data_IF_623261419361
#
_entry.id   IF_623261419361
#
_cell.length_a   1.000
_cell.length_b   1.000
_cell.length_c   1.000
_cell.angle_alpha   90.00
_cell.angle_beta   90.00
_cell.angle_gamma   90.00
#
_symmetry.space_group_name_H-M   'P 1'
#
loop_
_entity.id
_entity.type
_entity.pdbx_description
1 polymer ?
#
# COMPACT_ATOMS: atom_id res chain seq x y z
N UNK A 1 1.95 5.57 2.81
CA UNK A 1 0.43 6.13 2.44
C UNK A 1 1.16 6.98 1.41
N UNK A 2 -0.15 7.50 0.19
CA UNK A 2 0.17 8.77 -0.02
C UNK A 2 -0.59 9.62 0.51
N UNK A 3 0.14 11.10 0.70
CA UNK A 3 -0.51 12.21 1.21
C UNK A 3 -1.89 12.96 0.37
N UNK A 4 -2.28 12.30 -0.89
CA UNK A 4 -2.70 12.78 -1.85
C UNK A 4 -4.33 11.82 -2.09
N UNK A 5 -5.08 12.56 -1.86
CA UNK A 5 -6.58 11.57 -1.77
C UNK A 5 -6.80 11.62 -3.18
N UNK A 6 -6.55 12.98 -4.41
CA UNK A 6 -6.89 13.17 -5.28
C UNK A 6 -5.71 11.51 -6.73
N UNK A 7 -6.88 10.92 -7.49
CA UNK A 7 -6.55 10.06 -8.36
C UNK A 7 -5.87 11.70 -9.24
N UNK A 8 -4.37 11.13 -9.48
CA UNK A 8 -3.32 11.89 -10.48
C UNK A 8 -3.01 11.86 -11.87
N UNK A 9 -3.82 12.45 -12.65
CA UNK A 9 -3.66 12.30 -13.95
C UNK A 9 -3.05 13.20 -14.73
N UNK A 10 -1.91 12.66 -15.60
CA UNK A 10 -0.82 13.82 -16.40
C UNK A 10 -2.18 13.87 -17.48
N UNK A 11 -2.31 14.56 -18.33
CA UNK A 11 -2.96 14.98 -19.59
C UNK A 11 -2.00 16.19 -20.21
N UNK A 12 -2.48 15.56 -21.65
CA UNK A 12 -1.39 15.81 -22.90
C UNK A 12 -2.53 16.54 -23.82
N UNK A 13 -2.60 17.82 -23.63
CA UNK A 13 -3.86 19.03 -24.17
C UNK A 13 -3.11 20.43 -24.31
N UNK A 14 -2.90 21.12 -25.69
CA UNK A 14 -2.57 22.29 -26.02
C UNK A 14 -3.48 23.37 -25.74
N UNK A 15 -4.54 22.97 -25.69
CA UNK A 15 -5.99 24.31 -25.94
C UNK A 15 -6.16 24.37 -24.70
N UNK A 16 -5.57 26.21 -24.05
CA UNK A 16 -6.25 26.71 -23.08
C UNK A 16 -7.39 26.52 -22.44
N UNK A 17 -8.28 26.77 -23.67
CA UNK A 17 -9.86 26.87 -23.13
C UNK A 17 -10.26 25.56 -22.70
N UNK A 18 -9.40 24.29 -22.72
CA UNK A 18 -10.23 23.05 -22.30
C UNK A 18 -9.39 22.86 -21.37
N UNK A 19 -7.92 23.37 -20.94
CA UNK A 19 -7.14 22.73 -20.12
C UNK A 19 -7.60 23.68 -18.65
N UNK A 20 -8.37 25.13 -19.18
CA UNK A 20 -9.00 25.85 -17.81
C UNK A 20 -10.33 24.94 -17.69
N UNK A 21 -10.98 24.55 -18.08
CA UNK A 21 -12.37 23.88 -18.11
C UNK A 21 -12.67 22.55 -17.36
N UNK A 22 -11.56 21.66 -17.79
CA UNK A 22 -11.87 20.41 -17.71
C UNK A 22 -11.06 19.94 -15.98
N UNK A 23 -10.67 20.60 -15.92
CA UNK A 23 -10.07 19.99 -13.96
C UNK A 23 -11.42 20.28 -13.26
N UNK A 24 -11.93 21.17 -13.08
CA UNK A 24 -13.27 21.51 -12.11
C UNK A 24 -14.02 20.45 -12.24
N UNK A 25 -14.27 19.70 -13.49
CA UNK A 25 -15.48 18.71 -14.24
C UNK A 25 -14.64 17.30 -13.44
N UNK A 26 -13.97 17.39 -13.96
CA UNK A 26 -12.51 16.38 -13.49
C UNK A 26 -12.31 15.62 -11.98
N UNK A 27 -12.37 17.15 -11.18
CA UNK A 27 -12.32 16.81 -9.67
C UNK A 27 -13.59 16.52 -9.03
N UNK A 28 -14.84 17.04 -9.59
CA UNK A 28 -16.10 17.26 -9.02
C UNK A 28 -16.65 16.12 -9.44
N UNK A 29 -16.52 15.38 -10.85
CA UNK A 29 -16.88 14.01 -11.31
C UNK A 29 -16.20 12.81 -10.73
N UNK A 30 -15.05 12.62 -10.29
CA UNK A 30 -14.19 11.75 -10.30
C UNK A 30 -13.60 11.80 -9.41
N UNK A 31 -13.22 12.86 -8.66
CA UNK A 31 -11.99 12.87 -7.45
C UNK A 31 -10.36 12.97 -8.23
N UNK A 32 -10.53 13.64 -9.65
CA UNK A 32 -9.32 13.93 -10.52
C UNK A 32 -8.58 14.94 -9.95
N UNK A 33 -7.40 14.89 -10.20
CA UNK A 33 -6.66 16.04 -10.47
C UNK A 33 -5.95 16.00 -11.95
N UNK A 34 -6.55 16.80 -12.64
CA UNK A 34 -5.55 16.90 -14.61
C UNK A 34 -4.51 17.99 -14.10
N UNK A 35 -3.47 17.14 -14.63
CA UNK A 35 -2.26 18.20 -14.56
C UNK A 35 -1.71 18.16 -16.23
N UNK A 36 -1.80 19.21 -16.68
CA UNK A 36 -1.74 19.28 -18.01
C UNK A 36 -0.39 19.58 -18.86
N UNK A 37 0.09 19.16 -20.01
CA UNK A 37 1.36 19.42 -20.55
C UNK A 37 1.02 20.08 -22.20
N UNK A 38 1.62 21.09 -22.39
CA UNK A 38 1.01 20.94 -24.11
C UNK A 38 1.59 20.59 -25.20
N UNK A 39 2.68 19.78 -24.76
CA UNK A 39 3.38 18.78 -25.42
C UNK A 39 3.94 17.78 -24.79
N UNK A 40 4.05 16.33 -25.58
CA UNK A 40 4.53 15.14 -25.17
C UNK A 40 5.67 14.91 -24.51
N UNK A 41 6.87 16.28 -25.67
CA UNK A 41 8.53 15.77 -25.02
C UNK A 41 8.24 16.44 -23.48
N UNK A 42 7.25 17.59 -22.92
CA UNK A 42 7.71 17.84 -21.54
C UNK A 42 6.89 16.83 -20.96
N UNK A 43 5.90 15.84 -21.29
CA UNK A 43 5.02 15.77 -20.51
C UNK A 43 5.98 14.18 -20.29
N UNK A 44 6.26 13.45 -21.26
CA UNK A 44 7.44 12.58 -21.42
C UNK A 44 8.76 12.58 -20.29
N UNK A 45 8.96 13.88 -20.04
CA UNK A 45 9.92 14.28 -19.44
C UNK A 45 9.70 14.46 -17.96
N UNK A 46 8.33 14.90 -17.40
CA UNK A 46 7.89 14.40 -16.30
C UNK A 46 7.04 13.20 -15.91
N UNK A 47 7.06 12.75 -16.75
CA UNK A 47 6.49 10.88 -16.37
C UNK A 47 8.02 10.64 -16.25
N UNK A 48 8.64 10.09 -16.60
CA UNK A 48 10.24 9.36 -16.39
C UNK A 48 10.92 9.90 -15.39
N UNK A 49 10.88 11.34 -14.76
CA UNK A 49 11.18 11.68 -13.74
C UNK A 49 10.26 11.14 -12.31
N UNK A 50 8.86 11.56 -13.09
CA UNK A 50 8.05 11.22 -11.40
C UNK A 50 6.67 9.88 -11.61
N UNK A 51 7.20 8.93 -12.39
CA UNK A 51 6.78 7.92 -12.84
C UNK A 51 5.30 7.31 -11.93
N UNK A 52 5.98 7.19 -10.59
CA UNK A 52 5.48 6.79 -9.47
C UNK A 52 4.24 7.02 -8.82
N UNK A 53 3.88 8.75 -9.19
CA UNK A 53 3.29 9.74 -9.34
C UNK A 53 1.94 9.80 -9.96
N UNK A 54 1.63 9.09 -11.37
CA UNK A 54 1.21 8.79 -12.38
C UNK A 54 0.16 7.84 -11.81
N UNK A 55 -1.48 7.73 -12.34
CA UNK A 55 -2.27 7.18 -11.81
C UNK A 55 -2.69 6.81 -13.11
N UNK A 56 -3.46 7.76 -14.21
CA UNK A 56 -3.59 7.41 -15.78
C UNK A 56 -2.86 8.41 -16.32
N UNK A 57 -3.21 8.32 -17.51
CA UNK A 57 -2.52 9.66 -18.87
C UNK A 57 -4.13 9.51 -19.69
N UNK A 58 -4.34 10.50 -19.92
CA UNK A 58 -5.10 11.51 -21.05
C UNK A 58 -4.22 11.99 -22.03
N UNK A 59 -4.33 11.52 -23.22
CA UNK A 59 -4.06 12.11 -24.59
C UNK A 59 -4.86 12.94 -25.34
N UNK A 60 -4.75 14.24 -25.79
CA UNK A 60 -5.38 14.80 -26.85
C UNK A 60 -4.98 14.23 -28.28
N UNK A 61 -5.75 13.50 -29.04
CA UNK A 61 -5.21 12.83 -30.48
C UNK A 61 -3.99 14.35 -31.25
N UNK A 62 -4.60 15.55 -31.02
CA UNK A 62 -3.74 16.30 -31.69
C UNK A 62 -2.95 17.52 -30.81
N UNK A 63 -2.02 16.94 -30.22
CA UNK A 63 -1.40 17.53 -29.52
C UNK A 63 0.00 17.74 -30.29
N UNK A 64 0.78 18.41 -29.71
CA UNK A 64 2.27 18.58 -30.11
C UNK A 64 2.78 17.75 -29.67
N UNK A 65 3.98 16.82 -30.34
CA UNK A 65 4.88 16.34 -30.35
C UNK A 65 5.89 16.81 -29.45
N UNK A 66 6.95 17.76 -29.91
CA UNK A 66 8.14 18.89 -29.35
C UNK A 66 6.91 19.96 -29.36
N UNK A 67 7.50 20.87 -29.05
CA UNK A 67 7.10 22.19 -28.26
C UNK A 67 6.69 23.06 -29.52
N UNK A 68 7.68 22.89 -30.76
CA UNK A 68 7.80 24.01 -31.70
C UNK A 68 7.13 23.26 -33.33
N UNK A 69 6.55 21.39 -32.62
CA UNK A 69 5.74 20.94 -33.47
C UNK A 69 4.53 21.11 -33.83
N UNK A 70 3.78 21.52 -35.23
CA UNK A 70 2.93 20.90 -35.42
C UNK A 70 1.23 20.30 -34.41
N UNK A 71 0.14 20.59 -34.43
CA UNK A 71 -0.45 19.46 -33.72
C UNK A 71 -0.97 18.20 -34.95
N UNK A 72 -0.50 17.60 -35.18
CA UNK A 72 -0.58 16.09 -36.30
C UNK A 72 -0.99 15.02 -35.33
N UNK A 73 -2.06 14.42 -35.48
CA UNK A 73 -2.25 13.47 -35.01
C UNK A 73 -1.62 12.03 -35.50
N UNK A 74 -1.53 11.85 -36.73
CA UNK A 74 -0.39 10.92 -37.35
C UNK A 74 0.88 10.95 -36.29
N UNK A 75 1.25 11.94 -36.25
CA UNK A 75 3.30 12.25 -35.71
C UNK A 75 2.78 11.84 -34.57
N UNK A 76 1.90 12.97 -33.46
CA UNK A 76 1.71 12.30 -32.15
C UNK A 76 1.26 11.06 -31.87
N UNK A 77 0.40 10.33 -32.05
CA UNK A 77 -0.12 9.33 -31.35
C UNK A 77 0.72 7.75 -32.01
N UNK A 78 1.00 7.77 -33.11
CA UNK A 78 2.14 6.94 -33.66
C UNK A 78 3.52 7.08 -32.75
N UNK A 79 4.00 8.26 -32.17
CA UNK A 79 5.01 8.02 -31.48
C UNK A 79 5.11 8.44 -29.70
N UNK A 80 3.77 8.47 -29.23
CA UNK A 80 3.65 8.87 -28.43
C UNK A 80 3.63 7.17 -27.15
N UNK A 81 2.90 6.14 -28.30
CA UNK A 81 2.41 5.02 -27.58
C UNK A 81 3.33 4.30 -27.63
N UNK A 82 4.75 3.84 -28.42
CA UNK A 82 5.86 3.48 -28.21
C UNK A 82 6.38 3.96 -26.83
N UNK A 83 6.22 5.17 -26.86
CA UNK A 83 7.03 5.54 -25.73
C UNK A 83 6.89 5.46 -24.33
N UNK A 84 5.32 5.63 -24.50
CA UNK A 84 4.63 5.02 -23.14
C UNK A 84 4.75 3.31 -22.91
N UNK A 85 4.67 2.63 -23.69
CA UNK A 85 5.14 1.05 -23.69
C UNK A 85 6.19 0.92 -23.27
N UNK A 86 7.58 1.45 -24.14
CA UNK A 86 8.99 1.16 -23.35
C UNK A 86 8.93 1.63 -21.77
N UNK A 87 8.62 2.81 -21.43
CA UNK A 87 8.40 3.29 -20.36
C UNK A 87 7.35 2.44 -18.95
N UNK A 88 6.91 1.85 -19.52
CA UNK A 88 5.92 0.70 -18.66
C UNK A 88 6.82 -0.34 -18.89
N UNK A 89 7.77 -1.18 -19.74
CA UNK A 89 8.02 -2.15 -19.37
C UNK A 89 9.67 -1.68 -18.74
N UNK A 90 10.31 -0.50 -18.90
CA UNK A 90 11.44 -0.49 -18.03
C UNK A 90 11.54 -0.06 -16.47
N UNK A 91 10.14 0.76 -16.53
CA UNK A 91 9.74 0.88 -14.77
C UNK A 91 8.72 0.00 -14.07
N UNK A 92 8.74 -1.06 -14.55
CA UNK A 92 7.26 -2.55 -14.77
C UNK A 92 6.47 -1.98 -14.35
N UNK A 93 5.78 -1.22 -14.51
CA UNK A 93 4.32 -0.95 -14.12
C UNK A 93 3.87 -0.34 -15.47
N UNK A 94 2.60 -0.85 -15.93
CA UNK A 94 1.57 0.04 -16.78
C UNK A 94 0.71 1.32 -16.01
N UNK A 95 0.83 2.46 -16.89
CA UNK A 95 -0.27 3.24 -16.97
C UNK A 95 -1.03 3.32 -17.40
N UNK A 96 -2.47 2.98 -17.35
CA UNK A 96 -3.67 3.02 -18.04
C UNK A 96 -3.91 4.29 -18.47
N UNK A 97 -3.90 4.60 -19.95
CA UNK A 97 -4.17 5.78 -21.27
C UNK A 97 -5.15 5.60 -21.66
N UNK A 98 -5.77 6.60 -21.80
CA UNK A 98 -6.34 6.79 -22.54
C UNK A 98 -6.86 8.15 -23.57
N UNK A 99 -7.73 8.31 -24.81
CA UNK A 99 -7.47 9.34 -26.07
C UNK A 99 -8.69 10.12 -25.83
N UNK A 100 -8.62 11.22 -25.57
CA UNK A 100 -9.70 12.16 -25.49
C UNK A 100 -9.67 13.23 -26.85
N UNK A 101 -10.36 13.22 -27.93
CA UNK A 101 -10.24 13.53 -29.22
C UNK A 101 -11.49 14.52 -29.10
N UNK A 102 -11.36 16.04 -29.88
CA UNK A 102 -12.89 16.52 -30.42
C UNK A 102 -12.64 16.16 -32.31
N UNK A 103 -11.70 15.44 -32.53
CA UNK A 103 -11.64 15.08 -34.35
C UNK A 103 -13.38 13.84 -34.29
N UNK A 104 -13.85 13.72 -35.43
CA UNK A 104 -14.17 12.66 -36.43
C UNK A 104 -13.54 11.40 -36.00
N UNK A 105 -14.40 10.12 -36.09
CA UNK A 105 -14.22 8.88 -35.65
C UNK A 105 -13.09 8.11 -36.87
N UNK A 106 -12.93 8.69 -38.05
CA UNK A 106 -12.34 8.01 -39.21
C UNK A 106 -10.71 8.02 -39.20
N UNK A 107 -10.14 9.54 -38.61
CA UNK A 107 -8.97 10.13 -38.97
C UNK A 107 -7.85 9.47 -37.86
N UNK A 108 -8.42 8.85 -36.81
CA UNK A 108 -7.48 8.62 -35.38
C UNK A 108 -7.45 7.40 -35.72
N UNK A 109 -8.77 6.91 -35.94
CA UNK A 109 -9.38 5.19 -34.76
C UNK A 109 -8.00 4.15 -35.55
N UNK A 110 -7.36 4.12 -36.00
CA UNK A 110 -6.19 3.56 -36.96
C UNK A 110 -4.88 4.05 -36.09
N UNK A 111 -4.74 4.56 -36.06
CA UNK A 111 -3.23 5.11 -34.88
C UNK A 111 -3.08 4.81 -33.29
N UNK A 112 -4.37 4.47 -32.82
CA UNK A 112 -4.73 4.19 -31.59
C UNK A 112 -4.28 2.27 -31.17
N UNK A 113 -3.71 2.07 -30.83
CA UNK A 113 -2.99 0.93 -31.05
C UNK A 113 -4.10 -0.53 -30.03
N UNK A 114 -4.38 -1.40 -30.03
CA UNK A 114 -4.86 -2.85 -29.89
C UNK A 114 -4.02 -3.35 -28.37
N UNK A 115 -3.87 -2.35 -27.75
CA UNK A 115 -3.03 -2.84 -26.40
C UNK A 115 -3.77 -2.04 -24.98
N UNK A 116 -4.66 -1.27 -24.84
CA UNK A 116 -5.75 -0.67 -23.76
C UNK A 116 -6.52 -2.26 -22.81
N UNK A 117 -6.35 -2.72 -22.98
CA UNK A 117 -6.93 -4.11 -22.24
C UNK A 117 -8.19 -3.28 -21.20
N UNK A 118 -7.45 -2.49 -20.59
CA UNK A 118 -8.23 -2.02 -19.53
C UNK A 118 -9.26 -1.19 -19.86
N UNK A 119 -9.28 -0.65 -21.43
CA UNK A 119 -10.06 0.42 -21.81
C UNK A 119 -11.18 -0.74 -22.94
N UNK A 120 -11.23 -1.60 -22.62
CA UNK A 120 -11.55 -2.50 -24.29
C UNK A 120 -13.23 -2.73 -24.04
N UNK A 121 -13.65 -2.54 -23.27
CA UNK A 121 -15.09 -2.32 -23.56
C UNK A 121 -15.77 -0.62 -23.89
N UNK A 122 -14.97 0.03 -23.76
CA UNK A 122 -15.34 1.07 -24.37
C UNK A 122 -15.01 0.77 -25.88
N UNK A 123 -14.56 0.18 -26.41
CA UNK A 123 -14.62 -0.08 -27.57
C UNK A 123 -15.90 -0.92 -28.43
N UNK A 124 -16.23 -2.07 -27.47
CA UNK A 124 -17.68 -2.78 -27.47
C UNK A 124 -18.58 -2.06 -27.72
N UNK A 125 -18.79 -0.90 -26.39
CA UNK A 125 -20.09 0.11 -26.38
C UNK A 125 -20.50 1.01 -27.53
N UNK A 126 -19.13 1.71 -28.24
CA UNK A 126 -19.12 3.02 -28.75
C UNK A 126 -18.81 2.89 -30.21
N UNK A 127 -17.47 1.39 -30.62
CA UNK A 127 -17.20 1.23 -31.69
C UNK A 127 -15.79 1.97 -32.17
N UNK A 128 -15.27 2.61 -31.02
CA UNK A 128 -14.33 3.26 -31.09
C UNK A 128 -13.24 3.17 -29.92
N UNK A 129 -12.09 3.88 -29.97
CA UNK A 129 -10.57 3.46 -28.90
C UNK A 129 -10.92 5.01 -28.38
N UNK A 130 -11.66 5.99 -28.75
CA UNK A 130 -10.87 7.47 -27.78
C UNK A 130 -12.17 7.76 -27.58
N UNK A 131 -12.74 8.74 -26.46
CA UNK A 131 -13.93 9.41 -25.92
C UNK A 131 -13.70 10.50 -26.44
N UNK A 132 -15.12 11.41 -27.10
CA UNK A 132 -15.12 12.55 -27.95
C UNK A 132 -15.22 13.81 -27.14
N UNK A 133 -14.40 14.75 -26.38
CA UNK A 133 -14.71 15.93 -26.03
C UNK A 133 -16.21 16.56 -26.44
N UNK A 134 -16.76 16.57 -27.23
CA UNK A 134 -17.97 17.27 -27.45
C UNK A 134 -19.39 16.40 -27.30
N UNK A 135 -18.67 14.84 -27.47
CA UNK A 135 -19.66 13.84 -27.69
C UNK A 135 -20.30 13.17 -26.49
N UNK A 136 -21.74 12.24 -26.73
CA UNK A 136 -22.39 12.15 -25.17
C UNK A 136 -22.84 10.62 -25.87
N UNK A 137 -22.85 9.65 -24.91
CA UNK A 137 -22.91 8.31 -24.58
C UNK A 137 -24.28 8.20 -23.66
N UNK A 138 -24.90 7.53 -24.09
CA UNK A 138 -25.78 6.27 -23.10
C UNK A 138 -25.60 5.11 -22.53
N UNK A 139 -25.37 4.92 -21.15
CA UNK A 139 -24.38 4.37 -20.52
C UNK A 139 -25.79 3.86 -19.18
N UNK A 140 -26.46 2.99 -18.99
CA UNK A 140 -27.47 2.57 -18.21
C UNK A 140 -28.27 3.30 -18.13
N UNK A 141 -29.05 3.60 -19.61
CA UNK A 141 -30.19 3.90 -19.69
C UNK A 141 -30.02 5.94 -19.37
N UNK A 142 -28.85 6.11 -19.10
CA UNK A 142 -28.57 7.74 -18.73
C UNK A 142 -27.81 8.63 -19.97
N UNK A 143 -27.76 9.32 -20.37
CA UNK A 143 -27.31 10.04 -21.50
C UNK A 143 -26.08 11.14 -20.36
N UNK A 144 -24.86 10.83 -21.10
CA UNK A 144 -23.60 11.53 -20.32
C UNK A 144 -22.72 12.21 -20.86
N UNK A 145 -22.13 13.35 -20.97
CA UNK A 145 -20.99 13.67 -21.90
C UNK A 145 -19.55 12.30 -22.01
N UNK A 146 -19.33 12.34 -22.81
CA UNK A 146 -18.05 10.79 -23.15
C UNK A 146 -17.33 11.47 -22.13
N UNK A 147 -16.29 12.54 -21.92
CA UNK A 147 -15.46 13.16 -20.97
C UNK A 147 -15.96 12.52 -19.60
N UNK A 148 -17.10 12.52 -19.27
CA UNK A 148 -17.47 11.91 -17.76
C UNK A 148 -17.45 11.21 -17.56
N UNK A 149 -17.96 10.16 -18.95
CA UNK A 149 -17.68 8.66 -18.87
C UNK A 149 -16.11 8.28 -19.02
N UNK A 150 -15.35 8.60 -19.47
CA UNK A 150 -13.79 8.59 -19.41
C UNK A 150 -13.42 9.01 -17.69
N UNK A 151 -13.58 9.70 -17.05
CA UNK A 151 -13.18 10.20 -15.56
C UNK A 151 -13.58 9.19 -14.91
N UNK A 152 -15.40 8.88 -15.04
CA UNK A 152 -15.51 7.68 -14.21
C UNK A 152 -14.87 6.62 -14.43
N UNK A 153 -14.46 6.22 -15.80
CA UNK A 153 -14.07 5.04 -15.99
C UNK A 153 -12.41 4.81 -15.51
N UNK A 154 -11.71 6.24 -15.58
CA UNK A 154 -10.35 6.16 -14.72
C UNK A 154 -10.32 6.27 -13.61
N UNK A 155 -11.31 6.47 -12.89
CA UNK A 155 -11.90 6.09 -11.63
C UNK A 155 -11.78 4.66 -11.19
N UNK A 156 -12.53 4.23 -12.14
CA UNK A 156 -13.08 2.96 -11.61
C UNK A 156 -11.99 2.13 -11.88
N UNK A 157 -11.05 2.37 -12.98
CA UNK A 157 -9.79 1.68 -13.51
C UNK A 157 -8.56 1.92 -12.45
N UNK A 158 -8.85 3.01 -11.54
CA UNK A 158 -7.49 3.39 -10.65
C UNK A 158 -8.01 2.74 -9.03
N UNK A 159 -9.18 2.87 -8.76
CA UNK A 159 -9.32 1.97 -7.88
C UNK A 159 -9.71 0.59 -8.04
N UNK A 160 -10.66 0.49 -8.98
CA UNK A 160 -10.69 -1.27 -9.02
C UNK A 160 -9.65 -2.48 -9.60
N UNK A 161 -8.74 -1.42 -10.40
CA UNK A 161 -7.48 -2.34 -10.37
C UNK A 161 -6.11 -1.87 -10.53
N UNK A 162 -5.82 -0.62 -9.69
CA UNK A 162 -4.57 -0.64 -8.63
C UNK A 162 -4.97 -1.46 -7.48
N UNK A 163 -4.14 -2.08 -7.27
CA UNK A 163 -3.93 -3.45 -6.25
C UNK A 163 -3.81 -2.54 -4.53
N UNK A 164 -3.06 -1.75 -4.74
CA UNK A 164 -3.16 -1.14 -3.57
C UNK A 164 -4.27 -0.65 -3.16
N UNK A 165 -5.14 0.44 -4.48
CA UNK A 165 -5.99 1.17 -3.62
C UNK A 165 -7.27 0.30 -3.54
N UNK A 166 -7.26 -1.05 -3.92
CA UNK A 166 -8.84 -2.50 -4.12
C UNK A 166 -7.79 -2.83 -2.08
N UNK A 167 -7.24 -2.83 -2.12
CA UNK A 167 -6.53 -3.19 -0.31
C UNK A 167 -6.80 -1.75 0.54
N UNK A 168 -6.55 -0.61 -0.04
CA UNK A 168 -6.83 -0.23 1.39
C UNK A 168 -7.64 0.44 1.36
N UNK A 169 -9.09 0.80 0.11
CA UNK A 169 -10.35 1.27 -0.10
C UNK A 169 -11.58 0.16 0.04
N UNK A 170 -11.22 -1.17 -0.80
CA UNK A 170 -12.54 -2.07 -1.04
C UNK A 170 -12.43 -3.19 0.02
N UNK A 171 -11.21 -3.71 0.15
CA UNK A 171 -10.27 -5.20 0.79
C UNK A 171 -10.53 -5.03 2.48
N UNK A 172 -9.49 -4.17 2.92
CA UNK A 172 -8.91 -3.71 4.39
C UNK A 172 -9.31 -2.53 4.42
N UNK A 173 -10.64 -1.90 4.64
CA UNK A 173 -10.53 -0.59 4.32
C UNK A 173 -10.60 0.16 6.31
N UNK A 174 -11.03 -0.99 7.33
CA UNK A 174 -11.12 -0.49 8.66
C UNK A 174 -9.80 -0.94 8.64
N UNK A 175 -8.50 -2.13 8.29
CA UNK A 175 -6.96 -2.11 8.55
C UNK A 175 -6.38 -0.55 8.52
N UNK A 176 -6.52 -0.38 7.88
CA UNK A 176 -5.94 0.83 7.31
C UNK A 176 -6.26 2.22 7.70
N UNK A 177 -7.63 2.11 7.85
CA UNK A 177 -8.39 3.27 8.63
C UNK A 177 -7.70 3.19 9.87
N UNK A 178 -7.37 2.17 10.59
CA UNK A 178 -6.64 1.90 12.24
C UNK A 178 -5.27 2.62 12.37
N UNK A 179 -4.03 2.10 10.86
CA UNK A 179 -3.59 2.33 10.24
C UNK A 179 -3.52 4.46 10.76
N UNK A 180 -4.00 4.58 9.76
CA UNK A 180 -4.04 6.07 9.92
C UNK A 180 -4.67 6.83 11.28
N UNK A 181 -5.20 6.04 11.97
CA UNK A 181 -6.12 6.64 13.49
C UNK A 181 -4.80 6.82 13.96
N UNK A 182 -4.27 5.51 14.43
CA UNK A 182 -3.00 5.31 14.55
C UNK A 182 -1.51 6.00 14.45
N UNK A 183 -1.51 6.78 13.49
CA UNK A 183 -0.31 7.53 12.78
C UNK A 183 0.80 6.49 12.91
N UNK A 184 0.42 5.63 11.90
CA UNK A 184 1.33 3.97 11.41
C UNK A 184 1.25 3.84 9.97
N UNK A 185 0.47 4.62 9.07
CA UNK A 185 0.10 4.46 7.89
C UNK A 185 1.38 4.79 7.04
N UNK A 186 2.59 5.22 7.14
CA UNK A 186 3.73 5.38 6.66
C UNK A 186 4.39 4.12 7.02
N UNK A 187 4.65 4.01 8.48
CA UNK A 187 5.35 2.81 8.58
C UNK A 187 4.89 1.17 8.40
N UNK A 188 4.31 0.81 9.21
CA UNK A 188 3.26 -0.29 9.10
C UNK A 188 1.93 -0.85 7.81
N UNK A 189 1.94 0.65 7.15
CA UNK A 189 0.91 0.38 6.04
C UNK A 189 1.82 0.35 4.97
N UNK A 190 3.11 0.80 5.04
CA UNK A 190 4.40 0.33 3.52
C UNK A 190 4.65 -1.37 3.93
N UNK A 191 4.93 -1.81 4.95
CA UNK A 191 4.97 -3.54 5.29
C UNK A 191 3.95 -4.12 5.03
N UNK A 192 2.77 -3.32 5.22
CA UNK A 192 1.65 -4.12 5.27
C UNK A 192 1.07 -4.21 3.83
N UNK A 193 1.70 -3.48 2.96
CA UNK A 193 0.77 -3.78 1.13
C UNK A 193 1.35 -4.64 0.69
N UNK A 194 2.86 -4.89 0.40
CA UNK A 194 3.16 -5.62 -0.08
C UNK A 194 2.97 -7.61 0.05
N UNK A 195 2.48 -7.18 1.70
CA UNK A 195 1.96 -9.37 2.67
C UNK A 195 0.69 -9.48 1.81
N UNK A 196 -0.28 -7.90 1.62
CA UNK A 196 -1.58 -8.30 1.21
C UNK A 196 -1.82 -8.48 -0.12
N UNK A 197 -1.29 -7.86 -1.37
CA UNK A 197 -1.46 -7.77 -2.44
C UNK A 197 -0.77 -9.40 -3.17
N UNK A 198 -0.32 -10.22 -2.99
CA UNK A 198 -0.53 -11.40 -3.35
C UNK A 198 -1.19 -12.55 -2.51
N UNK A 199 -2.06 -12.16 -2.07
CA UNK A 199 -2.94 -13.01 -1.40
C UNK A 199 -3.93 -12.75 -2.32
N UNK A 200 -4.20 -11.03 -3.08
CA UNK A 200 -5.43 -11.16 -4.18
C UNK A 200 -5.47 -10.94 -5.36
N UNK A 201 -3.96 -10.79 -5.77
CA UNK A 201 -3.71 -10.36 -6.57
C UNK A 201 -2.45 -11.39 -7.83
N UNK A 202 -2.68 -11.89 -8.67
CA UNK A 202 -1.90 -12.60 -9.26
C UNK A 202 -0.29 -11.54 -9.92
N UNK A 203 1.16 -11.82 -9.62
CA UNK A 203 2.14 -11.36 -10.48
C UNK A 203 3.21 -11.49 -9.55
N UNK A 204 2.98 -11.95 -8.39
CA UNK A 204 4.14 -12.47 -6.87
C UNK A 204 4.47 -13.86 -6.79
N UNK A 205 5.56 -14.92 -7.25
CA UNK A 205 5.75 -16.31 -7.32
C UNK A 205 5.69 -16.36 -5.95
N UNK A 206 5.61 -17.97 -5.53
CA UNK A 206 5.72 -18.15 -3.67
C UNK A 206 7.07 -17.86 -3.49
N UNK A 207 7.98 -18.15 -4.36
CA UNK A 207 9.51 -18.04 -3.87
C UNK A 207 9.64 -16.50 -3.67
N UNK A 208 9.47 -15.75 -4.48
CA UNK A 208 9.57 -14.05 -3.70
C UNK A 208 8.46 -13.64 -2.70
N UNK A 209 7.06 -14.27 -2.29
CA UNK A 209 6.31 -13.76 -1.21
C UNK A 209 7.15 -14.81 -0.09
N UNK A 210 7.74 -15.35 -0.61
CA UNK A 210 8.11 -16.61 1.12
C UNK A 210 9.62 -14.88 1.48
N UNK A 211 10.16 -14.55 0.85
CA UNK A 211 10.72 -13.78 1.43
C UNK A 211 10.37 -12.63 2.23
N UNK A 212 9.12 -12.20 2.16
CA UNK A 212 8.54 -11.41 2.75
C UNK A 212 8.37 -10.97 4.20
N UNK A 213 8.19 -12.36 4.81
CA UNK A 213 8.73 -12.37 6.66
C UNK A 213 9.30 -11.19 6.98
N UNK A 214 10.34 -10.89 6.10
CA UNK A 214 10.81 -9.51 6.98
C UNK A 214 9.85 -8.21 7.17
N UNK A 215 8.79 -8.16 6.02
CA UNK A 215 8.09 -7.31 6.13
C UNK A 215 6.59 -7.83 7.51
N UNK A 216 6.80 -8.65 7.87
CA UNK A 216 5.63 -8.92 8.57
C UNK A 216 6.43 -8.46 10.20
N UNK A 217 7.92 -8.88 10.05
CA UNK A 217 8.93 -8.52 11.33
C UNK A 217 9.22 -7.08 11.60
N UNK A 218 8.38 -6.35 10.16
CA UNK A 218 8.80 -4.63 10.65
C UNK A 218 7.94 -4.07 10.60
N UNK A 219 6.57 -4.81 10.58
CA UNK A 219 5.21 -4.42 10.96
C UNK A 219 5.15 -4.41 12.19
N UNK A 220 5.64 -5.15 13.27
CA UNK A 220 5.88 -5.69 14.30
C UNK A 220 6.52 -4.85 15.42
N UNK A 221 7.78 -4.60 14.53
CA UNK A 221 8.98 -3.57 14.85
C UNK A 221 7.85 -2.16 15.68
N UNK A 222 7.23 -1.28 14.51
CA UNK A 222 6.65 -0.37 14.15
C UNK A 222 5.53 -0.36 15.18
N UNK A 223 4.84 -1.59 14.81
CA UNK A 223 3.71 -1.41 16.60
C UNK A 223 3.88 -1.35 17.59
N UNK A 224 5.36 -2.20 18.05
CA UNK A 224 5.70 -2.10 19.54
C UNK A 224 6.23 -0.78 19.27
N UNK A 225 7.45 -0.60 18.93
CA UNK A 225 8.06 1.22 18.81
C UNK A 225 6.79 2.07 19.60
N UNK A 226 5.34 2.08 19.00
CA UNK A 226 4.05 2.72 19.14
C UNK A 226 4.11 2.50 20.40
N UNK A 227 3.73 1.19 20.75
CA UNK A 227 2.79 0.62 22.19
C UNK A 227 4.08 0.99 23.24
N UNK A 228 5.07 1.27 23.10
CA UNK A 228 6.05 2.10 24.12
C UNK A 228 5.95 3.55 24.34
N UNK A 229 5.92 4.22 23.22
CA UNK A 229 5.54 5.55 23.34
C UNK A 229 4.46 6.32 24.16
N UNK A 230 2.86 4.82 23.93
CA UNK A 230 1.79 5.01 24.33
C UNK A 230 2.05 4.36 26.07
N UNK A 231 3.06 4.27 26.26
CA UNK A 231 3.35 3.69 27.87
C UNK A 231 2.69 2.15 27.88
N UNK A 232 2.06 1.27 26.91
CA UNK A 232 1.76 0.15 26.86
C UNK A 232 2.71 -0.87 27.41
N UNK A 233 3.76 -0.46 26.44
CA UNK A 233 5.05 -1.62 26.64
C UNK A 233 6.15 -1.11 27.39
N UNK A 234 6.70 -1.59 28.37
CA UNK A 234 8.04 -1.19 29.02
C UNK A 234 9.10 -0.90 27.96
N UNK A 235 9.76 0.41 28.24
CA UNK A 235 10.91 0.96 27.47
C UNK A 235 12.03 -0.31 27.16
N UNK A 236 12.76 -1.26 28.43
CA UNK A 236 13.41 -2.25 27.97
C UNK A 236 13.44 -3.02 27.03
N UNK A 237 12.01 -3.03 26.21
CA UNK A 237 11.74 -3.77 25.40
C UNK A 237 13.30 -3.11 24.04
N UNK A 238 13.67 -2.22 24.02
CA UNK A 238 13.94 -1.40 22.93
C UNK A 238 15.64 -1.92 23.58
N UNK A 239 16.60 -2.35 22.35
CA UNK A 239 17.77 -2.80 23.25
C UNK A 239 18.61 -0.94 22.74
N UNK A 240 19.63 -1.12 24.20
CA UNK A 240 20.17 0.13 24.49
C UNK A 240 21.66 0.19 23.38
N UNK A 241 21.35 -0.36 22.31
CA UNK A 241 22.16 -0.24 21.19
C UNK A 241 21.70 1.10 19.96
N UNK A 242 22.99 1.93 19.10
CA UNK A 242 22.48 2.57 18.36
C UNK A 242 21.91 2.34 17.31
N UNK A 243 20.68 1.31 17.15
CA UNK A 243 19.89 1.16 16.37
C UNK A 243 18.20 1.30 16.83
N UNK A 244 18.26 1.29 18.10
CA UNK A 244 16.67 1.00 19.20
C UNK A 244 16.29 -0.45 18.08
N UNK A 245 16.30 -1.71 18.38
CA UNK A 245 16.28 -2.64 17.75
C UNK A 245 14.79 -3.21 19.09
N UNK A 246 13.75 -3.49 18.60
CA UNK A 246 12.52 -3.70 19.20
C UNK A 246 12.46 -5.82 19.73
N UNK A 247 12.56 -6.10 20.85
CA UNK A 247 12.60 -7.13 21.40
C UNK A 247 11.08 -8.03 21.30
N UNK A 248 11.12 -8.24 19.89
CA UNK A 248 9.51 -9.35 19.64
C UNK A 248 9.36 -10.30 20.22
N UNK A 249 10.20 -11.39 20.34
CA UNK A 249 9.75 -12.04 21.64
C UNK A 249 9.82 -11.71 23.30
N UNK A 250 10.17 -10.35 23.70
CA UNK A 250 9.84 -9.94 24.41
C UNK A 250 8.22 -8.86 25.27
N UNK A 251 8.47 -8.50 23.90
CA UNK A 251 6.88 -8.14 23.75
C UNK A 251 5.85 -8.99 23.37
N UNK A 252 5.85 -10.20 22.67
CA UNK A 252 4.83 -11.09 22.54
C UNK A 252 4.58 -11.79 23.95
N UNK A 253 6.03 -12.16 24.77
CA UNK A 253 5.69 -12.55 26.67
C UNK A 253 4.98 -11.79 27.19
N UNK A 254 5.18 -10.26 27.41
CA UNK A 254 4.74 -9.23 28.36
C UNK A 254 3.22 -8.90 27.75
N UNK A 255 2.91 -9.24 26.28
CA UNK A 255 1.57 -8.71 26.13
C UNK A 255 0.13 -9.95 26.18
N UNK A 256 1.28 -11.67 25.58
CA UNK A 256 0.14 -12.30 25.62
C UNK A 256 0.77 -13.90 26.64
N UNK A 257 1.86 -13.59 27.19
CA UNK A 257 2.60 -14.78 28.05
C UNK A 257 2.00 -14.65 29.48
N UNK A 258 1.02 -15.61 30.17
CA UNK A 258 1.77 -15.79 31.88
C UNK A 258 2.84 -15.10 32.45
N UNK A 259 1.60 -14.43 33.60
CA UNK A 259 3.63 -14.02 34.48
C UNK A 259 4.03 -15.18 35.42
N UNK A 260 4.76 -15.48 35.25
CA UNK A 260 5.25 -16.58 35.90
C UNK A 260 5.62 -16.62 37.38
N UNK A 261 5.21 -17.54 38.34
CA UNK A 261 5.40 -17.06 40.09
C UNK A 261 6.59 -17.74 40.68
N UNK A 262 6.85 -18.60 39.36
CA UNK A 262 8.83 -18.55 40.11
C UNK A 262 9.11 -18.78 38.39
N UNK A 263 10.89 -17.81 38.87
CA UNK A 263 11.68 -17.52 37.43
C UNK A 263 12.58 -18.83 37.44
N UNK A 264 13.15 -19.73 38.64
CA UNK A 264 13.67 -20.31 38.19
C UNK A 264 13.11 -21.63 36.97
N UNK A 265 12.46 -22.04 36.71
CA UNK A 265 11.78 -22.81 36.00
C UNK A 265 11.88 -22.18 34.76
N UNK A 266 12.25 -20.79 34.10
CA UNK A 266 11.57 -20.31 33.19
C UNK A 266 13.17 -20.88 32.19
N UNK A 267 12.92 -20.77 30.74
CA UNK A 267 14.28 -20.53 30.36
C UNK A 267 14.76 -19.14 30.23
N UNK A 268 16.44 -19.00 30.42
CA UNK A 268 17.15 -17.85 30.33
C UNK A 268 16.76 -17.09 29.87
N UNK A 269 16.20 -16.73 28.74
CA UNK A 269 15.67 -15.84 28.04
C UNK A 269 14.35 -15.03 28.37
N UNK A 270 13.48 -15.59 29.20
CA UNK A 270 12.32 -15.43 29.55
C UNK A 270 12.34 -14.89 31.24
N UNK A 271 13.40 -15.60 31.75
CA UNK A 271 13.65 -15.12 33.00
C UNK A 271 14.31 -13.74 33.07
N UNK A 272 15.77 -13.40 32.44
CA UNK A 272 15.63 -12.15 32.28
C UNK A 272 14.74 -11.22 32.18
N UNK A 273 13.80 -11.12 30.92
CA UNK A 273 12.98 -10.38 31.54
C UNK A 273 11.67 -9.86 32.48
N UNK A 274 10.95 -10.80 33.16
CA UNK A 274 10.17 -11.22 34.16
C UNK A 274 11.16 -10.68 35.26
N UNK A 275 12.72 -10.99 35.58
CA UNK A 275 13.38 -10.67 36.69
C UNK A 275 13.03 -9.01 36.34
N UNK A 276 13.24 -8.10 35.08
CA UNK A 276 13.21 -6.51 35.21
C UNK A 276 11.97 -6.16 34.96
N UNK A 277 10.96 -6.67 34.90
CA UNK A 277 9.41 -6.29 34.56
C UNK A 277 8.49 -7.19 35.59
N UNK A 278 7.51 -6.20 35.99
CA UNK A 278 6.56 -6.66 36.56
C UNK A 278 5.17 -6.03 35.29
N UNK A 279 4.34 -7.28 35.31
CA UNK A 279 2.91 -6.62 33.93
C UNK A 279 2.08 -6.64 35.43
N UNK A 280 1.71 -5.50 35.50
CA UNK A 280 0.57 -4.74 36.67
C UNK A 280 -0.85 -5.41 36.34
N UNK A 281 -1.44 -6.06 35.39
CA UNK A 281 -2.04 -6.81 35.56
C UNK A 281 -1.77 -8.15 35.21
N UNK A 282 -3.39 -8.93 36.04
CA UNK A 282 -3.33 -10.23 36.51
C UNK A 282 -3.40 -11.49 35.17
N UNK A 283 -4.52 -10.56 34.32
CA UNK A 283 -4.52 -11.26 33.17
C UNK A 283 -3.70 -10.88 31.89
N UNK A 284 -3.08 -11.81 31.12
CA UNK A 284 -2.93 -11.06 29.87
C UNK A 284 -3.37 -10.05 29.10
N UNK A 285 -2.85 -9.31 28.74
CA UNK A 285 -3.36 -8.06 27.78
C UNK A 285 -3.87 -8.02 26.60
N UNK A 286 -3.47 -9.48 25.83
CA UNK A 286 -3.60 -9.48 24.61
C UNK A 286 -5.05 -11.05 24.89
N UNK A 287 -6.41 -11.05 23.52
CA UNK A 287 -6.92 -12.00 24.23
C UNK A 287 -5.98 -13.76 23.61
N UNK A 288 -6.53 -14.32 23.90
CA UNK A 288 -6.13 -16.01 23.85
C UNK A 288 -5.41 -15.99 21.92
N UNK A 289 -6.29 -15.53 21.72
CA UNK A 289 -6.23 -15.91 19.99
C UNK A 289 -4.98 -15.51 19.60
N UNK A 290 -5.24 -13.71 20.03
CA UNK A 290 -4.37 -13.31 19.01
C UNK A 290 -3.15 -13.27 19.72
N UNK A 291 -2.78 -13.63 21.11
CA UNK A 291 -1.69 -14.18 22.09
C UNK A 291 -0.33 -15.57 21.54
N UNK A 292 -1.92 -16.37 21.16
CA UNK A 292 -1.06 -17.34 20.55
C UNK A 292 -0.65 -17.38 19.10
N UNK A 293 -1.46 -16.84 18.12
CA UNK A 293 -1.15 -16.00 17.07
C UNK A 293 0.41 -15.16 16.91
N UNK A 294 0.29 -14.09 17.97
CA UNK A 294 1.57 -13.29 18.18
C UNK A 294 3.16 -14.34 18.48
N UNK A 295 2.91 -14.97 19.71
CA UNK A 295 3.76 -16.16 19.56
C UNK A 295 4.20 -16.52 18.26
N UNK A 296 3.82 -17.27 17.53
CA UNK A 296 3.99 -17.40 15.99
C UNK A 296 4.29 -16.63 14.98
N UNK A 297 3.69 -15.88 15.18
CA UNK A 297 4.49 -14.66 14.48
C UNK A 297 5.76 -14.37 14.52
N UNK A 298 5.81 -14.02 15.80
CA UNK A 298 7.50 -13.57 16.44
C UNK A 298 8.21 -14.82 16.09
N UNK A 299 8.10 -15.73 16.33
CA UNK A 299 8.79 -17.00 16.37
C UNK A 299 9.13 -17.45 15.01
N UNK A 300 8.19 -17.20 13.78
CA UNK A 300 8.59 -16.86 12.33
C UNK A 300 9.39 -16.11 12.11
N UNK A 301 8.78 -14.86 12.74
CA UNK A 301 9.96 -13.37 12.06
C UNK A 301 11.15 -12.95 12.73
N UNK A 302 11.57 -14.14 13.50
CA UNK A 302 12.66 -14.04 14.06
C UNK A 302 12.83 -13.03 15.85
N UNK A 303 13.10 -13.89 15.99
CA UNK A 303 12.22 -13.32 17.69
C UNK A 303 13.44 -12.27 18.91
N UNK A 304 15.18 -12.33 18.73
CA UNK A 304 15.58 -11.68 19.19
C UNK A 304 16.29 -11.09 19.27
N UNK A 305 16.81 -9.80 19.80
CA UNK A 305 17.34 -8.29 19.49
C UNK A 305 19.01 -8.29 19.19
N UNK A 306 19.92 -9.12 19.47
CA UNK A 306 20.97 -9.49 18.91
C UNK A 306 21.09 -9.17 17.06
N UNK A 307 21.48 -7.61 16.61
CA UNK A 307 22.32 -7.37 15.64
C UNK A 307 22.37 -8.18 14.57
N UNK A 308 22.58 -7.76 13.46
CA UNK A 308 22.56 -8.52 12.03
C UNK A 308 21.84 -10.08 12.12
N UNK A 309 20.90 -10.59 13.37
CA UNK A 309 21.16 -11.88 13.15
C UNK A 309 19.00 -12.08 13.18
N UNK A 310 18.22 -11.38 13.03
CA UNK A 310 16.95 -11.16 12.54
C UNK A 310 16.53 -11.53 11.39
N UNK A 311 17.18 -10.95 10.28
CA UNK A 311 17.35 -12.05 8.98
C UNK A 311 17.55 -13.51 8.62
N UNK A 312 18.98 -13.49 9.12
CA UNK A 312 19.51 -14.79 9.47
C UNK A 312 19.07 -15.36 10.61
N UNK A 313 17.89 -15.21 11.11
CA UNK A 313 17.29 -16.25 12.30
C UNK A 313 15.79 -16.28 10.99
N UNK A 314 15.07 -15.38 10.31
CA UNK A 314 14.31 -15.72 9.25
C UNK A 314 14.66 -16.72 8.58
N UNK A 315 15.93 -16.84 7.89
CA UNK A 315 16.01 -17.51 7.04
C UNK A 315 16.49 -18.82 7.59
N UNK A 316 17.17 -19.49 8.76
CA UNK A 316 17.01 -20.31 9.23
C UNK A 316 15.63 -21.34 9.73
N UNK A 317 14.88 -20.49 10.01
CA UNK A 317 13.60 -20.79 10.25
C UNK A 317 13.06 -21.01 9.09
N UNK A 318 13.15 -20.59 7.79
CA UNK A 318 12.79 -20.30 6.28
C UNK A 318 13.18 -21.80 5.76
N UNK A 319 14.47 -22.20 6.27
CA UNK A 319 14.93 -23.10 5.28
C UNK A 319 15.21 -24.46 5.88
N UNK A 320 14.63 -24.37 7.32
CA UNK A 320 14.06 -25.39 7.57
C UNK A 320 12.66 -25.86 7.74
N UNK A 321 11.49 -24.67 7.23
CA UNK A 321 10.45 -25.32 7.06
C UNK A 321 10.03 -25.11 5.96
N UNK A 322 10.40 -24.48 4.98
CA UNK A 322 9.67 -24.32 3.52
C UNK A 322 9.91 -25.59 2.61
N UNK A 323 11.11 -26.45 2.77
CA UNK A 323 10.92 -27.94 1.99
C UNK A 323 9.97 -29.02 2.53
N UNK A 324 9.44 -28.96 3.69
CA UNK A 324 8.56 -29.58 4.26
C UNK A 324 7.05 -29.21 3.89
N UNK A 325 7.03 -28.07 2.87
CA UNK A 325 5.43 -27.77 2.09
C UNK A 325 5.70 -27.09 1.38
N UNK A 326 6.64 -27.70 0.74
CA UNK A 326 7.24 -27.36 -1.02
C UNK A 326 6.81 -26.19 -1.52
N UNK A 327 7.54 -25.03 -0.66
CA UNK A 327 7.62 -23.23 -0.99
C UNK A 327 6.55 -23.11 -0.38
N UNK A 328 5.37 -23.92 -0.29
CA UNK A 328 4.09 -23.10 0.05
C UNK A 328 3.78 -22.03 0.68
N UNK A 329 3.41 -20.94 0.41
CA UNK A 329 3.08 -19.22 0.96
C UNK A 329 2.08 -18.93 1.92
N UNK A 330 1.13 -20.14 2.31
CA UNK A 330 0.21 -19.95 3.30
C UNK A 330 0.60 -19.36 4.62
N UNK A 331 1.33 -20.01 4.92
CA UNK A 331 1.81 -19.90 6.09
C UNK A 331 1.92 -18.49 6.79
N UNK A 332 2.44 -17.65 5.52
CA UNK A 332 2.46 -16.07 5.40
C UNK A 332 1.39 -15.71 4.99
N UNK A 333 0.89 -15.70 4.58
CA UNK A 333 -0.47 -15.70 4.16
C UNK A 333 -1.10 -15.46 5.51
N UNK A 334 -1.64 -16.36 5.91
CA UNK A 334 -2.55 -16.73 7.32
C UNK A 334 -1.44 -15.79 8.72
N UNK A 335 -0.38 -15.74 8.29
CA UNK A 335 0.50 -14.33 9.55
C UNK A 335 -0.11 -13.38 9.34
N UNK A 336 -0.30 -12.46 7.49
CA UNK A 336 -0.97 -11.32 6.85
C UNK A 336 -1.83 -11.22 7.54
N UNK A 337 -2.87 -11.94 7.45
CA UNK A 337 -4.27 -11.65 7.92
C UNK A 337 -4.44 -11.49 9.77
N UNK A 338 -3.71 -12.52 10.35
CA UNK A 338 -3.66 -12.03 11.83
C UNK A 338 -2.98 -11.25 11.87
N UNK A 339 -1.86 -10.51 11.22
CA UNK A 339 -1.45 -9.16 11.51
C UNK A 339 -2.90 -7.83 11.46
N UNK A 340 -3.76 -8.36 10.64
CA UNK A 340 -4.94 -7.31 10.52
C UNK A 340 -5.91 -7.26 11.64
N UNK A 341 -6.10 -8.36 12.34
CA UNK A 341 -6.90 -8.40 13.21
C UNK A 341 -5.91 -7.88 14.57
N UNK A 342 -4.62 -8.24 14.84
CA UNK A 342 -3.94 -7.07 15.84
C UNK A 342 -3.84 -6.11 15.79
N UNK A 343 -3.66 -5.29 14.55
CA UNK A 343 -3.88 -3.96 14.23
C UNK A 343 -5.22 -3.47 14.66
N UNK A 344 -6.61 -4.01 13.83
CA UNK A 344 -7.78 -3.73 14.78
C UNK A 344 -8.14 -3.79 16.39
N UNK A 345 -7.67 -4.65 16.81
CA UNK A 345 -7.24 -5.13 18.28
C UNK A 345 -6.70 -3.71 18.68
N UNK A 346 -5.39 -3.53 18.40
CA UNK A 346 -4.01 -2.52 18.92
C UNK A 346 -5.42 -0.81 19.05
N UNK A 347 -5.70 -0.82 17.80
CA UNK A 347 -6.57 0.37 17.35
C UNK A 347 -7.67 0.75 18.59
N UNK A 348 -8.68 -0.73 18.44
CA UNK A 348 -9.70 -0.80 19.90
C UNK A 348 -8.86 0.10 21.25
N UNK A 349 -7.74 -0.87 21.71
CA UNK A 349 -7.24 -0.59 22.80
C UNK A 349 -6.65 0.48 23.17
N UNK A 350 -6.07 1.21 22.27
CA UNK A 350 -5.49 2.72 22.60
C UNK A 350 -6.32 3.67 22.76
N UNK A 351 -8.09 3.15 21.83
CA UNK A 351 -9.06 4.16 22.32
C UNK A 351 -9.47 4.02 23.54
N UNK A 352 -9.34 2.58 23.84
CA UNK A 352 -9.79 2.76 25.09
C UNK A 352 -8.82 3.06 26.08
N UNK A 353 -7.53 3.50 26.21
CA UNK A 353 -6.52 3.75 26.80
C UNK A 353 -5.38 4.46 26.21
N UNK A 354 -6.19 6.02 26.18
CA UNK A 354 -5.74 6.80 25.42
C UNK A 354 -4.40 7.68 25.99
N UNK A 355 -3.97 7.66 27.35
CA UNK A 355 -3.01 8.48 28.27
C UNK A 355 -1.88 7.76 28.36
N UNK A 356 -1.14 8.48 27.77
CA UNK A 356 0.41 7.33 27.83
C UNK A 356 0.92 7.19 29.19
N UNK A 357 0.63 8.44 30.31
CA UNK A 357 1.23 7.97 31.96
C UNK A 357 0.88 7.48 32.79
N UNK A 358 -0.59 7.11 32.53
CA UNK A 358 -1.32 6.39 33.13
C UNK A 358 -1.26 4.92 32.92
N UNK A 359 -0.97 5.01 31.50
CA UNK A 359 -0.59 3.47 30.69
C UNK A 359 0.38 2.72 31.27
N UNK A 360 1.33 3.81 31.45
CA UNK A 360 3.36 3.11 32.25
C UNK A 360 2.83 2.61 33.43
N UNK A 361 2.04 3.54 34.32
CA UNK A 361 1.61 2.91 35.79
C UNK A 361 1.26 1.83 35.80
N UNK A 362 -0.10 1.97 35.06
CA UNK A 362 -1.20 0.87 34.81
C UNK A 362 -0.82 -0.54 34.50
N UNK A 363 -0.06 -0.68 33.98
CA UNK A 363 0.49 -2.08 33.28
C UNK A 363 1.76 -2.42 33.64
N UNK A 364 2.77 -1.36 33.96
CA UNK A 364 3.80 -2.53 34.31
C UNK A 364 4.79 -1.56 35.17
N UNK A 365 6.05 -2.26 36.22
CA UNK A 365 6.82 -1.80 37.05
C UNK A 365 7.93 -2.20 36.89
N UNK A 366 9.13 -1.00 36.41
CA UNK A 366 10.65 -1.93 36.48
C UNK A 366 11.14 -2.13 37.65
N UNK A 367 11.56 -3.43 37.92
CA UNK A 367 11.98 -3.97 38.94
C UNK A 367 14.00 -3.41 38.74
N UNK A 368 14.05 -3.08 39.81
CA UNK A 368 15.54 -2.17 40.23
C UNK A 368 15.56 -0.86 39.54
N UNK A 369 14.92 -0.06 38.82
CA UNK A 369 15.31 1.23 38.74
C UNK A 369 15.94 1.57 39.97
N UNK A 370 16.92 1.72 40.29
CA UNK A 370 17.49 3.12 41.32
C UNK A 370 17.08 3.83 40.37
N UNK A 371 16.27 4.91 41.42
CA UNK A 371 15.94 6.53 40.72
C UNK A 371 17.57 7.30 40.45
#
# INVERSE_FOLDING_TARGET
>A
MRENKYIQVLWVEDDPLITSAYPNEADMVAGIELHAFPCWEDAEAELENNYGRWDAIILDAKCRYRKDDADKAEKFLSHVFPKIMTLAARKNRTIPWYVLSGQGEDDIRDLIPDTNDWDADWMRIVNRRFYSKNGKVTLGGVEKHERHALFNRIKTQVTHYRHEMQIEHNLYPDVFSALDRLDLAGEVGYYLMPLLEPIHFEGTSNADYNRRYVDLRKSLEHIFRHMIKMGLLPPIIVGKNKKENVNLSWSSLFLGGSQPENLSVLPDSENKFWEKVTRNTENPILPKQLSQWLKSAVFQAGGAVHTSIGEEEIAMNLDNYLPHVDGSPYMLRSLAMGLCDFILWYDNFVKAHPDEEMNAVKFWTLKNSKF
#
